data_IF_623007407053
#
_entry.id   IF_623007407053
#
_cell.length_a   1.000
_cell.length_b   1.000
_cell.length_c   1.000
_cell.angle_alpha   90.00
_cell.angle_beta   90.00
_cell.angle_gamma   90.00
#
_symmetry.space_group_name_H-M   'P 1'
#
loop_
_entity.id
_entity.type
_entity.pdbx_description
1 polymer ?
#
# COMPACT_ATOMS: atom_id res chain seq x y z
N UNK A 1 32.89 23.64 -0.60
CA UNK A 1 31.96 24.34 -1.45
C UNK A 1 30.72 24.24 -0.44
N UNK A 2 29.68 24.58 -0.16
CA UNK A 2 28.64 23.93 0.33
C UNK A 2 27.51 23.23 -1.14
N UNK A 3 26.91 22.13 -0.93
CA UNK A 3 25.82 21.96 -1.65
C UNK A 3 24.85 23.27 -1.99
N UNK A 4 24.53 22.78 -3.16
CA UNK A 4 23.19 23.84 -3.57
C UNK A 4 21.76 23.62 -3.37
N UNK A 5 21.13 23.62 -2.23
CA UNK A 5 19.58 22.54 -2.37
C UNK A 5 18.95 22.94 -3.37
N UNK A 6 18.19 21.89 -3.82
CA UNK A 6 16.90 21.41 -4.92
C UNK A 6 15.62 21.14 -4.34
N UNK A 7 14.60 21.60 -4.36
CA UNK A 7 13.04 21.41 -4.15
C UNK A 7 12.72 20.83 -5.18
N UNK A 8 12.14 19.40 -5.06
CA UNK A 8 11.20 18.35 -6.05
C UNK A 8 9.89 18.21 -5.16
N UNK A 9 9.19 18.02 -5.99
CA UNK A 9 7.79 17.61 -5.64
C UNK A 9 7.93 16.21 -5.13
N UNK A 10 7.50 15.77 -4.16
CA UNK A 10 7.00 14.24 -3.59
C UNK A 10 6.38 13.71 -4.33
N UNK A 11 5.95 12.35 -4.45
CA UNK A 11 4.93 11.79 -4.81
C UNK A 11 3.81 10.83 -3.78
N UNK A 12 5.05 10.94 -2.44
CA UNK A 12 4.58 10.92 -1.22
C UNK A 12 3.28 11.57 -0.60
N UNK A 13 2.08 10.42 -0.19
CA UNK A 13 1.20 10.90 0.37
C UNK A 13 0.88 10.11 1.51
N UNK A 14 0.33 11.14 2.68
CA UNK A 14 -0.18 11.02 4.07
C UNK A 14 -1.60 10.80 4.05
N UNK A 15 -1.86 9.31 4.54
CA UNK A 15 -3.35 9.12 4.90
C UNK A 15 -3.42 8.70 6.26
N UNK A 16 -4.75 9.40 6.55
CA UNK A 16 -5.01 9.02 8.49
C UNK A 16 -6.04 7.66 7.96
N UNK A 17 -6.04 6.65 8.61
CA UNK A 17 -6.83 5.53 8.90
C UNK A 17 -7.82 6.20 9.89
N UNK A 18 -8.64 6.65 9.76
CA UNK A 18 -10.04 6.76 10.51
C UNK A 18 -10.58 5.55 10.84
N UNK A 19 -11.34 5.22 12.59
CA UNK A 19 -12.47 4.18 12.72
C UNK A 19 -14.16 4.88 12.71
N UNK A 20 -14.40 3.96 12.40
CA UNK A 20 -16.42 4.32 12.59
C UNK A 20 -16.63 5.87 13.46
N UNK A 21 -15.86 6.33 14.46
CA UNK A 21 -16.12 6.94 15.43
C UNK A 21 -15.24 8.46 14.79
N UNK A 22 -14.57 8.46 13.63
CA UNK A 22 -13.74 9.25 13.59
C UNK A 22 -12.12 9.72 14.02
N UNK A 23 -12.06 8.44 15.00
CA UNK A 23 -10.42 8.72 15.84
C UNK A 23 -9.49 7.94 14.43
N UNK A 24 -8.49 8.96 14.69
CA UNK A 24 -7.55 8.68 13.72
C UNK A 24 -6.56 6.83 14.32
N UNK A 25 -6.90 6.54 14.36
CA UNK A 25 -5.96 4.93 14.69
C UNK A 25 -4.38 5.13 13.76
N UNK A 26 -4.18 5.21 12.90
CA UNK A 26 -2.44 5.65 12.22
C UNK A 26 -2.63 6.52 11.32
N UNK A 27 -1.63 7.43 11.38
CA UNK A 27 -0.94 7.87 10.09
C UNK A 27 0.13 7.36 8.81
N UNK A 28 -0.26 6.96 7.72
CA UNK A 28 0.43 6.64 6.63
C UNK A 28 1.46 7.45 6.04
N UNK A 29 2.37 7.52 5.36
CA UNK A 29 2.98 8.06 4.50
C UNK A 29 3.39 7.30 3.21
N UNK A 30 2.69 6.83 2.06
CA UNK A 30 3.47 5.87 0.78
C UNK A 30 2.99 6.62 -0.65
N UNK A 31 3.76 6.05 -1.43
CA UNK A 31 3.23 6.44 -2.78
C UNK A 31 2.53 5.71 -3.44
N UNK A 32 0.88 6.10 -3.70
CA UNK A 32 0.05 5.12 -4.24
C UNK A 32 -0.11 4.43 -5.76
N UNK A 33 1.21 5.73 -6.09
CA UNK A 33 0.85 5.08 -7.83
C UNK A 33 2.66 4.69 -8.48
N UNK A 34 3.56 4.33 -6.77
CA UNK A 34 4.21 3.19 -7.31
C UNK A 34 3.97 2.20 -7.98
N UNK A 35 4.90 1.64 -8.92
CA UNK A 35 4.32 1.28 -10.26
C UNK A 35 4.95 -0.34 -8.94
N UNK A 36 6.08 -0.42 -8.43
CA UNK A 36 6.39 -1.38 -7.38
C UNK A 36 5.23 -1.75 -6.05
N UNK A 37 4.93 -0.97 -6.35
CA UNK A 37 3.22 -1.29 -4.91
C UNK A 37 2.49 -2.66 -4.88
N UNK A 38 1.87 -2.53 -6.39
CA UNK A 38 1.07 -3.18 -6.90
C UNK A 38 1.55 -4.63 -6.42
N UNK A 39 2.97 -5.38 -6.76
CA UNK A 39 3.56 -6.60 -6.11
C UNK A 39 3.75 -6.44 -4.59
N UNK A 40 4.35 -5.58 -3.83
CA UNK A 40 4.28 -5.69 -2.60
C UNK A 40 2.86 -5.95 -2.08
N UNK A 41 2.06 -5.18 -2.39
CA UNK A 41 0.46 -5.41 -1.57
C UNK A 41 0.06 -6.89 -2.36
N UNK A 42 0.53 -7.52 -3.21
CA UNK A 42 0.18 -9.26 -3.96
C UNK A 42 1.39 -9.81 -2.89
N UNK A 43 1.80 -9.46 -2.77
CA UNK A 43 3.12 -10.39 -1.48
C UNK A 43 2.75 -10.56 -0.30
N UNK A 44 1.76 -9.48 0.38
CA UNK A 44 1.50 -9.62 1.67
C UNK A 44 0.17 -9.70 1.45
N UNK A 45 -0.50 -9.88 0.21
CA UNK A 45 -2.17 -10.84 0.39
C UNK A 45 -1.69 -12.35 0.54
N UNK A 46 -0.88 -12.94 -0.11
CA UNK A 46 -0.72 -14.43 -0.25
C UNK A 46 0.07 -14.45 1.39
N UNK A 47 0.76 -13.64 1.84
CA UNK A 47 1.35 -13.76 3.20
C UNK A 47 0.21 -13.73 4.53
N UNK A 48 -0.34 -13.54 4.10
CA UNK A 48 -1.68 -13.32 5.32
C UNK A 48 -2.56 -14.60 4.78
N UNK A 49 -2.99 -14.88 3.78
CA UNK A 49 -3.99 -16.12 3.18
C UNK A 49 -3.03 -17.36 3.77
N UNK A 50 -1.81 -17.51 3.77
CA UNK A 50 -0.87 -18.80 4.20
C UNK A 50 -1.36 -19.09 5.46
N UNK A 51 -0.56 -17.56 5.86
CA UNK A 51 -1.35 -17.72 7.40
C UNK A 51 -2.65 -17.70 8.39
N UNK A 52 -3.57 -17.28 7.37
CA UNK A 52 -4.39 -17.40 7.82
C UNK A 52 -5.28 -19.19 7.80
N UNK A 53 -4.71 -19.57 6.52
CA UNK A 53 -5.05 -20.49 6.22
C UNK A 53 -4.75 -21.83 6.88
N UNK A 54 -3.30 -21.75 7.77
CA UNK A 54 -2.32 -22.43 8.67
C UNK A 54 -3.19 -22.45 10.08
N UNK A 55 -3.54 -20.90 10.36
CA UNK A 55 -4.11 -20.43 11.77
C UNK A 55 -5.55 -21.42 11.58
N UNK A 56 -6.44 -21.27 10.67
CA UNK A 56 -7.63 -21.84 10.86
C UNK A 56 -7.53 -23.62 10.60
N UNK A 57 -7.13 -24.25 9.74
CA UNK A 57 -6.37 -25.37 9.95
C UNK A 57 -6.12 -25.98 11.20
N UNK A 58 -5.69 -24.97 12.18
CA UNK A 58 -5.56 -25.85 13.44
C UNK A 58 -6.41 -25.28 14.55
N UNK A 59 -6.95 -24.45 14.49
CA UNK A 59 -8.44 -24.26 15.04
C UNK A 59 -9.63 -25.46 14.92
N UNK A 60 -9.44 -25.49 13.22
CA UNK A 60 -10.23 -26.34 13.07
C UNK A 60 -10.53 -28.23 13.22
N UNK A 61 -8.93 -28.42 13.44
CA UNK A 61 -8.48 -29.90 14.17
C UNK A 61 -8.52 -29.79 15.68
N UNK A 62 -8.96 -30.97 15.67
CA UNK A 62 -8.68 -31.19 17.16
C UNK A 62 -7.27 -31.29 17.85
N UNK A 63 -6.55 -30.17 17.67
CA UNK A 63 -5.62 -29.64 17.62
C UNK A 63 -5.39 -28.24 17.98
N UNK A 64 -6.65 -27.53 18.62
CA UNK A 64 -6.54 -26.46 19.27
C UNK A 64 -5.91 -26.24 20.54
N UNK A 65 -5.66 -27.48 21.09
CA UNK A 65 -4.67 -27.14 22.18
C UNK A 65 -3.23 -27.06 21.70
N UNK A 66 -2.50 -27.52 20.41
CA UNK A 66 -1.13 -27.13 20.11
C UNK A 66 -1.16 -25.90 19.37
N UNK A 67 -2.77 -24.93 19.24
CA UNK A 67 -2.72 -23.18 18.71
C UNK A 67 -2.01 -22.66 19.88
N UNK A 68 -0.78 -22.57 20.34
CA UNK A 68 -0.08 -21.51 21.22
C UNK A 68 -0.42 -20.16 21.14
N UNK A 69 -0.27 -19.47 21.87
CA UNK A 69 -0.87 -17.76 21.91
C UNK A 69 0.83 -17.51 21.19
N UNK A 70 1.90 -18.27 21.56
CA UNK A 70 3.52 -18.10 21.07
C UNK A 70 3.15 -17.97 19.30
N UNK A 71 2.19 -18.89 19.05
CA UNK A 71 2.17 -19.25 17.38
C UNK A 71 1.36 -18.32 16.76
N UNK A 72 -0.02 -17.41 17.26
CA UNK A 72 -0.54 -16.65 16.51
C UNK A 72 0.11 -15.38 17.39
N UNK A 73 1.27 -14.79 17.97
CA UNK A 73 1.85 -13.81 18.34
C UNK A 73 3.15 -13.89 16.88
N UNK A 74 4.11 -15.14 16.91
CA UNK A 74 4.94 -14.65 15.85
C UNK A 74 4.01 -14.79 14.39
N UNK A 75 3.19 -15.34 14.20
CA UNK A 75 2.31 -14.76 12.67
C UNK A 75 1.99 -13.29 12.60
N UNK A 76 1.42 -12.91 14.02
CA UNK A 76 0.95 -12.07 13.78
C UNK A 76 2.60 -10.16 13.68
N UNK A 77 3.36 -11.11 14.41
CA UNK A 77 4.54 -9.98 14.07
C UNK A 77 5.14 -10.33 12.88
N UNK A 78 5.06 -11.64 12.30
CA UNK A 78 5.73 -11.53 10.93
C UNK A 78 4.78 -10.95 9.54
N UNK A 79 3.45 -10.72 10.04
CA UNK A 79 2.49 -10.14 9.06
C UNK A 79 2.52 -8.64 9.40
N UNK A 80 2.74 -8.25 10.65
CA UNK A 80 3.46 -6.99 11.10
C UNK A 80 4.36 -6.55 9.91
N UNK A 81 5.60 -7.24 10.03
CA UNK A 81 6.46 -7.03 8.95
C UNK A 81 6.26 -6.97 7.84
N UNK A 82 5.37 -7.53 7.23
CA UNK A 82 5.24 -7.75 5.76
C UNK A 82 4.47 -6.29 5.43
N UNK A 83 3.26 -5.62 6.77
CA UNK A 83 2.91 -4.45 6.58
C UNK A 83 3.92 -3.54 6.27
N UNK A 84 5.01 -3.67 6.99
CA UNK A 84 6.10 -2.60 7.10
C UNK A 84 7.01 -2.65 5.57
N UNK A 85 7.03 -3.67 5.31
CA UNK A 85 7.52 -3.72 3.88
C UNK A 85 6.59 -3.05 2.79
N UNK A 86 5.07 -3.43 3.16
CA UNK A 86 4.24 -2.62 1.56
C UNK A 86 4.67 -1.38 2.02
N UNK A 87 4.47 -0.62 3.34
CA UNK A 87 4.11 0.67 3.10
C UNK A 87 5.72 1.50 3.46
N UNK A 88 6.81 0.51 3.42
CA UNK A 88 8.33 1.04 3.30
C UNK A 88 8.45 1.89 4.61
N UNK A 89 7.70 1.34 5.84
CA UNK A 89 7.78 2.54 7.14
C UNK A 89 6.82 1.65 7.92
N UNK A 90 6.93 2.02 9.48
CA UNK A 90 6.22 1.42 10.66
C UNK A 90 5.11 1.56 10.81
N UNK A 91 4.31 0.34 10.78
CA UNK A 91 3.38 0.10 10.57
C UNK A 91 2.99 -0.46 11.65
N UNK A 92 3.03 -0.54 13.18
CA UNK A 92 2.91 -1.00 14.31
C UNK A 92 2.07 -0.29 15.21
N UNK A 93 1.84 1.10 14.46
CA UNK A 93 0.32 1.81 14.57
C UNK A 93 -0.98 1.10 14.62
N UNK A 94 -1.00 0.61 13.52
CA UNK A 94 -2.36 -0.81 13.20
C UNK A 94 -2.18 -1.93 14.32
N UNK A 95 -1.11 -2.32 14.18
CA UNK A 95 -1.28 -3.51 15.64
C UNK A 95 -1.10 -2.97 16.77
N UNK A 96 -0.96 -2.19 17.49
CA UNK A 96 -1.15 -1.66 18.68
C UNK A 96 -2.27 -1.74 19.33
N UNK A 97 -3.44 -1.22 18.31
CA UNK A 97 -4.97 -1.44 18.49
C UNK A 97 -5.56 -2.68 19.20
N UNK A 98 -5.44 -3.56 17.54
CA UNK A 98 -5.69 -4.64 17.66
C UNK A 98 -4.46 -5.41 16.66
N UNK A 99 -4.97 -6.88 16.83
CA UNK A 99 -3.45 -8.34 17.08
C UNK A 99 -4.13 -8.33 15.48
N UNK A 100 -3.13 -8.50 14.14
CA UNK A 100 -3.59 -8.50 13.24
C UNK A 100 -4.67 -9.24 12.35
N UNK A 101 -5.07 -10.83 13.73
CA UNK A 101 -6.04 -11.77 13.01
C UNK A 101 -7.27 -11.34 14.19
N UNK A 102 -7.24 -10.29 14.47
CA UNK A 102 -8.36 -10.11 15.33
C UNK A 102 -9.57 -10.07 14.43
N UNK A 103 -10.63 -11.11 14.76
CA UNK A 103 -11.70 -11.12 13.95
C UNK A 103 -13.08 -9.65 13.96
N UNK A 104 -13.04 -8.73 13.04
CA UNK A 104 -13.98 -7.69 12.69
C UNK A 104 -15.24 -7.93 13.13
N UNK A 105 -16.35 -6.91 13.16
CA UNK A 105 -17.70 -7.51 13.40
C UNK A 105 -18.07 -8.29 12.14
N UNK A 106 -17.81 -8.16 11.29
CA UNK A 106 -17.99 -8.33 9.52
C UNK A 106 -17.90 -9.87 9.40
N UNK A 107 -16.90 -10.44 10.15
CA UNK A 107 -15.88 -11.63 10.24
C UNK A 107 -14.58 -11.34 9.71
N UNK A 108 -13.97 -10.76 8.87
CA UNK A 108 -13.01 -10.74 8.30
C UNK A 108 -11.82 -9.77 9.42
N UNK A 109 -10.71 -10.42 9.66
CA UNK A 109 -9.22 -10.35 10.72
C UNK A 109 -9.24 -8.90 10.07
N UNK A 110 -9.06 -8.19 10.77
CA UNK A 110 -8.43 -6.72 10.86
C UNK A 110 -7.17 -6.32 10.07
N UNK A 111 -6.48 -7.08 10.00
CA UNK A 111 -5.21 -6.97 8.43
C UNK A 111 -5.58 -6.95 6.80
N UNK A 112 -7.05 -7.91 7.10
CA UNK A 112 -7.92 -7.82 5.53
C UNK A 112 -8.28 -6.62 5.27
N UNK A 113 -9.06 -6.12 6.25
CA UNK A 113 -9.90 -5.02 6.58
C UNK A 113 -8.94 -3.42 5.78
N UNK A 114 -7.73 -3.48 6.11
CA UNK A 114 -6.40 -2.73 6.01
C UNK A 114 -5.99 -2.93 4.86
N UNK A 115 -5.95 -4.01 4.26
CA UNK A 115 -5.31 -4.72 3.17
C UNK A 115 -6.32 -4.35 1.71
N UNK A 116 -7.73 -4.21 2.18
CA UNK A 116 -8.85 -3.98 0.93
C UNK A 116 -8.69 -2.44 0.84
N UNK A 117 -8.73 -1.69 1.90
CA UNK A 117 -8.74 -0.22 1.97
C UNK A 117 -7.24 0.63 1.23
N UNK A 118 -6.29 0.10 1.26
CA UNK A 118 -5.17 0.18 0.64
C UNK A 118 -4.94 -0.36 -0.60
N UNK A 119 -5.77 -1.04 -0.91
CA UNK A 119 -6.17 -1.93 -2.70
C UNK A 119 -6.63 -0.44 -3.16
N UNK A 120 -7.58 0.04 -2.31
CA UNK A 120 -8.98 1.03 -3.07
C UNK A 120 -8.49 2.06 -3.09
N UNK A 121 -6.97 2.45 -2.24
CA UNK A 121 -6.38 3.98 -2.51
C UNK A 121 -5.37 3.82 -3.85
N UNK A 122 -4.79 2.56 -3.83
CA UNK A 122 -3.67 2.31 -4.90
C UNK A 122 -4.48 2.56 -6.13
N UNK A 123 -5.78 1.69 -6.54
CA UNK A 123 -7.06 1.69 -7.94
C UNK A 123 -7.08 3.11 -8.10
N UNK A 124 -7.28 3.73 -6.86
CA UNK A 124 -8.27 4.97 -6.97
C UNK A 124 -7.05 5.98 -7.73
N UNK A 125 -6.33 6.20 -7.15
CA UNK A 125 -5.11 6.98 -7.44
C UNK A 125 -4.01 6.48 -8.69
N UNK A 126 -3.67 5.62 -8.98
CA UNK A 126 -2.74 4.85 -10.09
C UNK A 126 -4.35 4.98 -11.48
N UNK A 127 -5.51 5.26 -11.15
CA UNK A 127 -6.32 4.92 -12.14
C UNK A 127 -6.60 7.01 -12.56
N UNK A 128 -5.86 7.72 -11.79
CA UNK A 128 -6.47 9.06 -11.47
C UNK A 128 -4.73 9.54 -12.48
N UNK A 129 -3.81 9.36 -12.00
CA UNK A 129 -2.52 9.26 -12.71
C UNK A 129 -2.11 8.69 -14.17
N UNK A 130 -2.76 7.43 -14.27
CA UNK A 130 -2.85 6.94 -15.68
C UNK A 130 -3.46 8.37 -16.81
N UNK A 131 -4.87 8.36 -16.27
CA UNK A 131 -5.76 9.52 -17.07
C UNK A 131 -4.87 10.75 -17.64
N UNK A 132 -4.43 11.27 -16.36
CA UNK A 132 -3.59 12.28 -16.60
C UNK A 132 -2.52 12.36 -16.78
N UNK A 133 -1.14 11.06 -17.07
CA UNK A 133 -0.66 10.68 -17.70
C UNK A 133 -0.40 11.11 -19.27
N UNK A 134 -1.94 10.62 -19.46
CA UNK A 134 -2.06 10.45 -20.86
C UNK A 134 -2.91 11.46 -21.67
N UNK A 135 -3.72 12.34 -20.67
CA UNK A 135 -3.97 14.09 -21.21
C UNK A 135 -2.70 14.37 -21.35
N UNK A 136 -1.52 14.48 -20.20
CA UNK A 136 -0.16 15.18 -20.83
C UNK A 136 0.63 14.88 -21.35
N UNK A 137 0.69 13.73 -21.75
CA UNK A 137 1.30 13.07 -22.98
C UNK A 137 0.74 13.26 -24.46
N UNK A 138 -0.25 13.55 -24.60
CA UNK A 138 -1.34 14.18 -25.57
C UNK A 138 -0.60 15.51 -26.04
N UNK A 139 -1.10 16.24 -24.71
CA UNK A 139 -0.57 18.23 -24.92
C UNK A 139 1.15 17.81 -25.32
N UNK A 140 1.72 17.01 -25.08
CA UNK A 140 3.64 17.12 -25.18
C UNK A 140 3.45 16.46 -27.10
N UNK A 141 2.79 15.26 -27.48
CA UNK A 141 2.80 15.03 -28.84
C UNK A 141 2.17 15.77 -29.70
N UNK A 142 0.93 16.28 -29.34
CA UNK A 142 0.37 17.17 -30.12
C UNK A 142 1.53 18.42 -31.26
N UNK A 143 2.56 18.75 -30.33
CA UNK A 143 3.60 19.56 -31.52
C UNK A 143 4.31 19.30 -32.13
N UNK A 144 4.25 17.30 -32.18
CA UNK A 144 5.13 16.71 -33.57
C UNK A 144 3.76 16.10 -33.88
N UNK A 145 2.82 16.16 -34.19
CA UNK A 145 1.61 15.16 -34.54
C UNK A 145 0.84 16.48 -35.64
N UNK A 146 1.49 17.73 -35.60
CA UNK A 146 1.30 18.90 -36.50
C UNK A 146 1.77 19.24 -37.59
N UNK A 147 2.44 18.48 -38.44
CA UNK A 147 2.79 18.73 -39.64
C UNK A 147 4.07 19.29 -39.61
N UNK A 148 4.94 18.70 -40.86
CA UNK A 148 6.35 18.85 -40.81
C UNK A 148 6.78 20.60 -40.86
N UNK A 149 7.69 21.19 -40.24
CA UNK A 149 8.53 21.84 -40.89
C UNK A 149 8.34 23.44 -39.69
N UNK A 150 9.47 23.56 -38.79
CA UNK A 150 10.27 24.79 -38.65
C UNK A 150 11.41 24.07 -37.12
N UNK A 151 12.50 23.59 -37.27
CA UNK A 151 13.60 23.95 -36.43
C UNK A 151 13.80 25.63 -36.15
N UNK A 152 13.85 26.02 -34.72
CA UNK A 152 14.17 27.02 -34.01
C UNK A 152 15.48 27.59 -34.05
N UNK A 153 16.70 26.28 -34.15
CA UNK A 153 17.79 26.77 -34.18
C UNK A 153 18.26 26.69 -35.77
N UNK A 154 19.52 27.54 -35.52
CA UNK A 154 20.13 27.70 -36.57
C UNK A 154 21.16 26.60 -36.99
N UNK A 155 21.32 26.21 -37.45
CA UNK A 155 22.61 24.71 -38.10
C UNK A 155 23.37 25.99 -38.44
N UNK A 156 24.64 25.52 -37.42
CA UNK A 156 25.99 26.07 -37.90
C UNK A 156 26.89 25.34 -38.45
#
# INVERSE_FOLDING_TARGET
MPNIPINIESPVKYYDFTDQHGDVLATFKFVPTDLDIFERQQNVYRAFEDMWMELKETLDSKKKEELSLETINRYAKSLQDKFDYLFNADTSGFFKIASPFTPMENGDPWALVILESVQKIIEQETGKNFTEMESKAGKYTQPYNAGPGKYPFPVK
#
